data_IF_859908527517
#
_entry.id   IF_859908527517
#
_cell.length_a   1.000
_cell.length_b   1.000
_cell.length_c   1.000
_cell.angle_alpha   90.00
_cell.angle_beta   90.00
_cell.angle_gamma   90.00
#
_symmetry.space_group_name_H-M   'P 1'
#
loop_
_entity.id
_entity.type
_entity.pdbx_description
1 polymer ?
#
# COMPACT_ATOMS: atom_id res chain seq x y z
N UNK A 1 -8.97 -11.84 -13.48
CA UNK A 1 -7.71 -11.48 -12.84
C UNK A 1 -7.57 -12.21 -12.35
N UNK A 2 -7.04 -13.28 -11.89
CA UNK A 2 -6.18 -14.00 -10.31
C UNK A 2 -5.02 -14.04 -10.20
N UNK A 3 -4.18 -13.23 -10.70
CA UNK A 3 -2.83 -13.05 -10.74
C UNK A 3 -2.17 -12.03 -9.47
N UNK A 4 -2.76 -10.99 -9.02
CA UNK A 4 -2.68 -10.12 -8.46
C UNK A 4 -3.28 -10.70 -6.75
N UNK A 5 -4.10 -11.09 -6.75
CA UNK A 5 -4.81 -11.98 -5.33
C UNK A 5 -4.05 -13.36 -4.73
N UNK A 6 -3.47 -14.15 -5.91
CA UNK A 6 -2.33 -15.16 -5.67
C UNK A 6 -0.95 -14.79 -5.46
N UNK A 7 -0.42 -13.80 -6.07
CA UNK A 7 0.37 -13.62 -6.41
C UNK A 7 0.67 -12.93 -4.64
N UNK A 8 -0.33 -12.12 -4.10
CA UNK A 8 -0.15 -11.60 -2.59
C UNK A 8 -0.06 -12.14 -2.10
N UNK A 9 -0.92 -13.14 -1.69
CA UNK A 9 -0.88 -14.25 -1.28
C UNK A 9 0.44 -14.75 -0.84
N UNK A 10 1.01 -15.14 -1.53
CA UNK A 10 2.08 -16.19 -1.95
C UNK A 10 3.95 -15.00 -1.38
N UNK A 11 3.56 -14.15 -1.86
CA UNK A 11 4.36 -12.57 -1.39
C UNK A 11 4.36 -12.80 -0.15
N UNK A 12 2.53 -12.36 0.55
CA UNK A 12 2.70 -12.85 1.84
C UNK A 12 3.14 -13.49 2.98
N UNK A 13 3.35 -14.72 2.21
CA UNK A 13 3.24 -15.74 2.91
C UNK A 13 4.95 -16.12 2.94
N UNK A 14 5.87 -15.44 1.90
CA UNK A 14 7.05 -15.99 2.30
C UNK A 14 7.26 -13.66 2.87
N UNK A 15 6.79 -13.35 2.98
CA UNK A 15 6.98 -12.43 4.32
C UNK A 15 7.60 -12.64 5.22
N UNK A 16 6.50 -13.45 5.48
CA UNK A 16 5.77 -14.24 7.10
C UNK A 16 7.66 -15.00 7.23
N UNK A 17 7.79 -15.34 6.22
CA UNK A 17 8.96 -16.42 6.24
C UNK A 17 9.98 -15.79 7.63
N UNK A 18 10.64 -16.75 8.75
CA UNK A 18 11.99 -16.44 9.40
C UNK A 18 13.20 -16.25 9.07
N UNK A 19 13.57 -16.93 7.72
CA UNK A 19 14.91 -16.63 7.07
C UNK A 19 14.66 -16.03 5.97
N UNK A 20 13.15 -14.94 5.96
CA UNK A 20 13.40 -13.78 5.08
C UNK A 20 14.39 -13.12 5.18
N UNK A 21 15.26 -11.92 4.28
CA UNK A 21 16.33 -11.53 4.73
C UNK A 21 15.63 -9.65 4.38
N UNK A 22 16.32 -8.86 4.95
CA UNK A 22 15.78 -7.25 5.68
C UNK A 22 15.50 -6.97 3.77
N UNK A 23 16.51 -6.89 2.98
CA UNK A 23 16.05 -7.03 1.37
C UNK A 23 15.24 -7.42 0.60
N UNK A 24 14.66 -8.39 0.56
CA UNK A 24 13.58 -9.56 0.46
C UNK A 24 12.24 -8.38 1.18
N UNK A 25 12.22 -8.21 2.45
CA UNK A 25 11.36 -7.64 2.88
C UNK A 25 11.42 -6.55 2.51
N UNK A 26 12.30 -5.30 2.13
CA UNK A 26 11.99 -4.48 1.02
C UNK A 26 11.38 -4.18 -0.64
N UNK A 27 11.94 -5.19 -1.01
CA UNK A 27 11.63 -6.03 -2.45
C UNK A 27 9.90 -5.93 -2.08
N UNK A 28 9.54 -7.03 -1.37
CA UNK A 28 7.98 -6.86 -0.86
C UNK A 28 7.55 -5.99 -0.85
N UNK A 29 7.87 -4.98 -0.07
CA UNK A 29 7.07 -3.55 -0.15
C UNK A 29 7.40 -2.78 -1.59
N UNK A 30 8.10 -3.11 -2.61
CA UNK A 30 9.12 -2.00 -3.46
C UNK A 30 7.58 -2.77 -4.63
N UNK A 31 7.51 -4.31 -4.65
CA UNK A 31 6.46 -4.99 -5.26
C UNK A 31 5.24 -4.21 -5.36
N UNK A 32 4.33 -4.24 -3.98
CA UNK A 32 3.45 -3.28 -3.80
C UNK A 32 3.38 -2.02 -4.19
N UNK A 33 4.58 -1.18 -4.27
CA UNK A 33 4.57 0.55 -4.59
C UNK A 33 4.11 0.17 -6.21
N UNK A 34 4.86 -0.85 -7.02
CA UNK A 34 4.78 -1.04 -8.19
C UNK A 34 3.68 -1.37 -8.81
N UNK A 35 3.23 -2.74 -7.98
CA UNK A 35 1.51 -3.13 -8.37
C UNK A 35 0.49 -1.82 -8.74
N UNK A 36 0.62 -1.23 -7.60
CA UNK A 36 -0.29 0.54 -7.61
C UNK A 36 0.09 1.65 -8.72
N UNK A 37 1.84 1.24 -9.08
CA UNK A 37 2.42 2.45 -10.19
C UNK A 37 1.59 1.70 -11.55
N UNK A 38 1.17 0.62 -11.37
CA UNK A 38 0.64 0.18 -13.02
C UNK A 38 -0.63 -0.10 -13.36
N UNK A 39 -1.46 0.36 -11.77
CA UNK A 39 -2.57 0.00 -12.03
C UNK A 39 -3.01 0.92 -13.03
N UNK A 40 -4.17 0.71 -14.18
CA UNK A 40 -4.70 1.35 -15.44
C UNK A 40 -6.54 1.30 -15.08
N UNK A 41 -6.53 0.05 -14.14
CA UNK A 41 -7.99 -0.32 -13.91
C UNK A 41 -8.73 -0.58 -12.15
N UNK A 42 -9.72 -0.42 -12.30
CA UNK A 42 -10.04 -0.54 -10.32
C UNK A 42 -9.63 -1.86 -10.00
N UNK A 43 -9.14 -2.56 -9.28
CA UNK A 43 -8.65 -3.16 -8.56
C UNK A 43 -10.11 -4.60 -8.48
N UNK A 44 -9.95 -5.79 -8.56
CA UNK A 44 -11.51 -6.44 -8.22
C UNK A 44 -10.72 -7.86 -7.39
N UNK A 45 -12.21 -8.61 -6.52
CA UNK A 45 -11.85 -9.61 -5.93
C UNK A 45 -10.95 -9.16 -4.83
N UNK A 46 -11.05 -8.16 -3.95
CA UNK A 46 -10.55 -7.93 -2.93
C UNK A 46 -8.94 -7.68 -2.99
N UNK A 47 -8.64 -7.48 -4.34
CA UNK A 47 -7.00 -7.30 -4.62
C UNK A 47 -5.87 -6.17 -3.64
N UNK A 48 -6.63 -5.27 -3.59
CA UNK A 48 -6.27 -3.90 -2.45
C UNK A 48 -6.17 -4.38 -1.01
N UNK A 49 -6.89 -5.57 -0.16
CA UNK A 49 -6.43 -6.22 1.12
C UNK A 49 -5.50 -6.61 0.60
N UNK A 50 -6.10 -8.03 -0.70
CA UNK A 50 -4.52 -8.99 -0.08
C UNK A 50 -3.01 -8.06 -0.33
N UNK A 51 -2.91 -6.74 -1.22
CA UNK A 51 -1.62 -6.08 -1.60
C UNK A 51 -1.63 -6.00 0.16
N UNK A 52 -2.47 -4.85 0.96
CA UNK A 52 -1.97 -4.93 2.10
C UNK A 52 -1.84 -5.89 3.18
N UNK A 53 -1.66 -7.47 2.89
CA UNK A 53 -1.31 -8.22 3.77
C UNK A 53 0.10 -8.54 3.65
N UNK A 54 0.58 -8.10 2.22
CA UNK A 54 2.15 -8.45 2.00
C UNK A 54 2.56 -7.18 3.18
N UNK A 55 2.35 -5.87 3.16
CA UNK A 55 2.38 -4.70 4.10
C UNK A 55 2.59 -5.07 5.65
N UNK A 56 1.14 -5.97 5.62
CA UNK A 56 0.57 -6.09 7.18
C UNK A 56 2.35 -7.49 7.79
N UNK A 57 2.32 -7.95 6.71
CA UNK A 57 3.31 -9.22 7.25
C UNK A 57 4.86 -8.65 7.24
N UNK A 58 5.14 -7.82 6.02
CA UNK A 58 6.40 -7.35 6.15
C UNK A 58 6.81 -6.31 7.88
N UNK A 59 5.25 -5.83 7.73
CA UNK A 59 5.58 -4.60 9.48
C UNK A 59 5.52 -5.86 10.32
N UNK A 60 4.80 -7.30 10.94
CA UNK A 60 5.34 -7.85 11.39
C UNK A 60 6.71 -8.33 11.53
N UNK A 61 7.37 -8.73 10.59
CA UNK A 61 8.43 -9.47 10.59
C UNK A 61 9.50 -9.07 11.45
N UNK A 62 10.40 -9.68 12.72
CA UNK A 62 11.74 -8.73 12.79
C UNK A 62 12.57 -8.54 12.25
N UNK A 63 12.87 -8.97 11.17
CA UNK A 63 13.84 -8.62 10.50
C UNK A 63 13.95 -7.12 9.11
N UNK A 64 12.16 -6.50 9.26
CA UNK A 64 12.33 -5.09 8.61
C UNK A 64 13.05 -4.29 9.18
N UNK A 65 13.41 -3.64 8.40
CA UNK A 65 14.51 -2.00 8.37
C UNK A 65 13.68 -1.52 9.19
N UNK A 66 14.36 -0.66 10.48
CA UNK A 66 13.40 0.51 11.31
C UNK A 66 13.27 1.20 10.35
N UNK A 67 11.64 2.02 10.53
CA UNK A 67 11.33 2.63 9.81
C UNK A 67 11.12 2.91 8.29
N UNK A 68 11.42 1.42 7.86
CA UNK A 68 11.08 0.72 5.74
C UNK A 68 9.45 1.14 5.75
N UNK A 69 8.73 1.14 7.10
CA UNK A 69 7.42 0.89 6.91
C UNK A 69 6.56 2.36 6.74
N UNK A 70 7.14 3.21 7.77
CA UNK A 70 7.33 4.43 7.39
C UNK A 70 7.53 5.56 6.11
N UNK A 71 8.31 4.64 5.70
CA UNK A 71 9.21 5.38 4.66
C UNK A 71 8.20 5.16 3.80
N UNK A 72 8.24 3.85 3.57
CA UNK A 72 7.21 3.25 2.02
C UNK A 72 6.03 4.10 1.92
N UNK A 73 5.18 4.30 2.90
CA UNK A 73 4.05 5.21 3.24
C UNK A 73 4.36 6.38 3.05
N UNK A 74 5.00 7.15 3.14
CA UNK A 74 5.10 8.25 3.08
C UNK A 74 5.86 8.80 1.40
N UNK A 75 6.41 7.92 1.01
CA UNK A 75 7.17 8.10 -0.36
C UNK A 75 6.50 7.77 -1.17
N UNK A 76 5.88 6.17 -1.35
CA UNK A 76 4.51 5.84 -2.37
C UNK A 76 3.30 7.04 -2.19
N UNK A 77 2.83 7.66 -1.12
CA UNK A 77 1.45 8.93 -0.96
C UNK A 77 2.54 10.06 -1.58
N UNK A 78 3.44 10.30 -1.38
CA UNK A 78 4.33 11.49 -2.45
C UNK A 78 4.00 11.33 -4.13
N UNK A 79 4.25 10.01 -4.31
CA UNK A 79 4.53 9.80 -5.28
C UNK A 79 2.77 9.63 -6.19
N UNK A 80 1.98 9.13 -5.12
CA UNK A 80 0.33 9.01 -5.68
C UNK A 80 0.06 10.06 -6.06
N UNK A 81 0.44 11.32 -4.97
CA UNK A 81 -0.85 12.57 -5.09
C UNK A 81 0.31 13.46 -5.95
N UNK A 82 1.84 13.13 -6.16
CA UNK A 82 2.28 13.89 -7.30
C UNK A 82 1.41 13.56 -9.04
N UNK A 83 1.30 11.94 -9.25
CA UNK A 83 0.93 11.30 -10.49
C UNK A 83 -0.68 12.14 -10.66
N UNK A 84 -1.69 12.16 -9.62
CA UNK A 84 -3.22 12.69 -9.65
C UNK A 84 -3.30 14.08 -9.64
N UNK A 85 -2.12 14.47 -9.28
CA UNK A 85 -2.40 16.43 -9.09
C UNK A 85 -1.62 17.06 -10.58
N UNK A 86 -0.75 16.11 -11.35
CA UNK A 86 -0.07 16.60 -12.45
C UNK A 86 -0.59 16.03 -13.98
N UNK A 87 -2.10 15.08 -13.82
CA UNK A 87 -2.95 14.21 -14.31
C UNK A 87 -4.20 14.29 -13.99
N UNK A 88 -5.17 15.83 -14.01
CA UNK A 88 -6.30 16.06 -13.24
C UNK A 88 -7.23 15.51 -14.38
N UNK A 89 -7.63 14.88 -15.29
CA UNK A 89 -8.33 13.92 -15.92
C UNK A 89 -7.98 12.79 -16.27
N UNK A 90 -6.64 12.24 -15.70
CA UNK A 90 -6.53 10.44 -16.22
C UNK A 90 -6.85 9.98 -14.88
N UNK A 91 -8.55 9.13 -15.41
CA UNK A 91 -9.04 8.02 -14.51
C UNK A 91 -7.83 6.76 -13.95
N UNK A 92 -6.72 6.39 -14.73
CA UNK A 92 -5.72 5.60 -13.90
C UNK A 92 -4.84 6.61 -12.44
N UNK A 93 -4.48 7.92 -12.57
CA UNK A 93 -4.06 8.04 -11.57
C UNK A 93 -5.26 8.37 -10.42
N UNK A 94 -6.42 8.69 -10.90
CA UNK A 94 -7.45 8.54 -9.87
C UNK A 94 -7.52 7.02 -8.98
N UNK A 95 -7.79 5.74 -10.06
CA UNK A 95 -7.44 4.77 -9.74
C UNK A 95 -6.36 4.62 -8.45
N UNK A 96 -5.24 4.84 -8.96
CA UNK A 96 -3.97 4.63 -8.16
C UNK A 96 -4.22 5.13 -6.32
N UNK A 97 -4.31 6.48 -6.24
CA UNK A 97 -4.84 7.45 -5.40
C UNK A 97 -6.17 6.63 -4.20
N UNK A 98 -7.10 6.39 -5.20
CA UNK A 98 -8.39 5.52 -4.64
C UNK A 98 -7.92 3.77 -3.63
N UNK A 99 -6.96 3.28 -4.79
CA UNK A 99 -6.60 1.71 -4.56
C UNK A 99 -5.41 2.42 -3.37
N UNK A 100 -4.76 3.32 -3.23
CA UNK A 100 -3.79 3.75 -2.44
C UNK A 100 -4.60 4.10 -0.87
N UNK A 101 -5.47 4.46 -0.84
CA UNK A 101 -6.28 5.03 0.35
C UNK A 101 -7.18 3.29 0.93
N UNK A 102 -7.79 2.68 -0.30
CA UNK A 102 -8.48 1.35 0.11
C UNK A 102 -7.15 0.36 1.78
N UNK A 103 -5.97 0.69 0.65
CA UNK A 103 -5.00 -0.49 1.51
C UNK A 103 -4.48 0.20 2.72
N UNK A 104 -4.38 1.45 2.68
CA UNK A 104 -4.20 1.91 3.70
C UNK A 104 -5.27 2.39 5.20
N UNK A 105 -6.49 2.08 4.87
CA UNK A 105 -7.72 1.82 5.54
C UNK A 105 -7.68 0.81 5.85
N UNK A 106 -7.14 -0.33 5.08
CA UNK A 106 -7.63 -2.04 5.42
C UNK A 106 -6.48 -2.08 6.62
N UNK A 107 -5.37 -1.70 6.69
CA UNK A 107 -3.86 -1.66 7.21
C UNK A 107 -4.47 -0.58 8.88
N UNK A 108 -5.06 0.52 8.55
CA UNK A 108 -5.91 1.05 9.72
C UNK A 108 -6.20 0.47 10.88
N UNK A 109 -7.08 -0.18 10.32
CA UNK A 109 -8.18 -1.45 11.40
C UNK A 109 -7.53 -2.77 11.43
N UNK A 110 -6.40 -3.35 10.34
CA UNK A 110 -6.16 -4.62 10.95
C UNK A 110 -4.66 -4.54 11.98
N UNK A 111 -3.86 -2.86 11.94
CA UNK A 111 -2.76 -3.22 12.17
C UNK A 111 -2.73 -1.73 13.46
N UNK A 112 -2.83 -1.81 14.84
CA UNK A 112 -2.73 -1.27 15.73
C UNK A 112 -1.56 0.12 15.91
N UNK A 113 -0.54 -0.84 15.71
CA UNK A 113 0.85 -0.10 15.47
C UNK A 113 0.95 0.85 14.90
N UNK A 114 0.56 0.98 13.38
CA UNK A 114 0.53 1.29 12.16
C UNK A 114 -0.48 2.59 12.30
N UNK A 115 -1.25 2.91 13.14
CA UNK A 115 -2.26 3.73 13.20
C UNK A 115 -1.90 5.28 13.17
N UNK A 116 -0.78 5.55 13.97
CA UNK A 116 0.04 6.39 13.62
C UNK A 116 0.40 7.33 13.24
N UNK A 117 0.63 6.53 12.16
CA UNK A 117 1.61 6.82 10.37
C UNK A 117 0.48 6.66 9.37
N UNK A 118 -0.87 6.07 9.32
CA UNK A 118 -1.61 5.83 8.66
C UNK A 118 -2.67 6.82 8.36
N UNK A 119 -3.15 7.25 9.92
CA UNK A 119 -4.13 8.14 10.22
C UNK A 119 -3.66 9.30 9.55
N UNK A 120 -3.07 10.24 9.62
CA UNK A 120 -2.40 11.75 9.13
C UNK A 120 -2.86 11.70 7.09
N UNK A 121 -2.65 10.37 6.72
CA UNK A 121 -2.39 10.21 5.03
C UNK A 121 -3.32 10.29 5.10
N UNK A 122 -4.50 9.47 5.67
CA UNK A 122 -5.99 8.39 5.27
C UNK A 122 -6.77 10.10 5.26
N UNK A 123 -6.59 10.68 6.25
CA UNK A 123 -7.05 12.32 6.55
C UNK A 123 -7.43 12.90 4.99
N UNK A 124 -5.68 12.99 4.93
CA UNK A 124 -5.34 14.08 4.31
C UNK A 124 -6.02 13.62 2.65
N UNK A 125 -6.14 12.38 2.47
CA UNK A 125 -7.23 12.05 1.59
C UNK A 125 -8.11 12.36 1.07
N UNK A 126 -8.96 12.35 2.30
CA UNK A 126 -10.76 12.69 2.80
C UNK A 126 -10.80 14.23 2.31
N UNK A 127 -9.83 14.78 3.22
CA UNK A 127 -9.83 16.00 2.78
C UNK A 127 -9.77 16.79 1.24
N UNK A 128 -8.56 16.07 0.74
CA UNK A 128 -8.01 16.63 -0.78
C UNK A 128 -9.71 15.98 -1.50
N UNK A 129 -10.24 14.98 -1.22
CA UNK A 129 -11.69 14.43 -1.88
C UNK A 129 -12.85 15.76 -2.11
N UNK A 130 -12.37 16.47 -0.92
CA UNK A 130 -13.72 17.30 -0.54
C UNK A 130 -14.68 16.43 0.42
N UNK A 131 -14.56 15.52 1.28
CA UNK A 131 -14.96 14.63 2.39
C UNK A 131 -15.25 14.92 3.73
N UNK A 132 -13.87 16.00 3.80
CA UNK A 132 -13.29 16.44 5.33
C UNK A 132 -13.10 17.84 5.03
N UNK A 133 -13.36 19.04 5.51
CA UNK A 133 -12.74 20.26 5.72
C UNK A 133 -11.56 20.67 6.19
#
# INVERSE_FOLDING_TARGET
>A
MAFIAHGSDLLAAAAAHPKITTAQLQQALDVVANVLAQQKKPFLDDEEERLAMIVLRVSQNPNHATGSISRFFNETDIIRWTDYTEHPHNNEAYYRVSSWKRLMMTLYFMAPSMQPTLLPLVTKYFQKMGYLD
#
